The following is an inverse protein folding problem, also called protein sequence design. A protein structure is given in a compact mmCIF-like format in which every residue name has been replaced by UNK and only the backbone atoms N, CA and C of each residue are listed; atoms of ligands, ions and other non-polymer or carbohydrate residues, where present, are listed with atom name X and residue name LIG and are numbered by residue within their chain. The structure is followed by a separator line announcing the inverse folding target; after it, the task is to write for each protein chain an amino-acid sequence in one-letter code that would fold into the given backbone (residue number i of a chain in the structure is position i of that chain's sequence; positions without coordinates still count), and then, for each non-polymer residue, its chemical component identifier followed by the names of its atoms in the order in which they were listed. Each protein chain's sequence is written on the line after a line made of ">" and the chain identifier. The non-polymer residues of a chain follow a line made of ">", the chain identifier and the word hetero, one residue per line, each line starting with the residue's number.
data_IF_689018313452
#
_entry.id   IF_689018313452
#
_cell.length_a   1.000
_cell.length_b   1.000
_cell.length_c   1.000
_cell.angle_alpha   90.00
_cell.angle_beta   90.00
_cell.angle_gamma   90.00
#
_symmetry.space_group_name_H-M   'P 1'
#
loop_
_entity.id
_entity.type
_entity.pdbx_description
1 polymer ?
#
# COMPACT_ATOMS: atom_id res chain seq x y z
N UNK A 1 19.04 28.81 -1.69
CA UNK A 1 17.64 29.42 -1.41
C UNK A 1 16.66 28.22 -0.41
N UNK A 2 15.80 28.77 0.34
CA UNK A 2 14.68 27.88 1.11
C UNK A 2 13.55 27.67 -0.26
N UNK A 3 13.62 26.20 -0.58
CA UNK A 3 12.60 25.84 -1.32
C UNK A 3 11.15 25.82 -0.13
N UNK A 4 10.30 26.67 -0.77
CA UNK A 4 8.98 26.51 0.18
C UNK A 4 8.11 24.97 0.48
N UNK A 5 7.18 24.88 1.51
CA UNK A 5 6.97 23.34 1.47
C UNK A 5 5.73 23.09 1.66
N UNK A 6 4.64 22.63 1.15
CA UNK A 6 3.16 22.24 1.29
C UNK A 6 3.23 20.61 1.78
N UNK A 7 2.99 20.98 3.04
CA UNK A 7 3.09 19.44 4.06
C UNK A 7 1.23 19.51 4.30
N UNK A 8 1.19 18.09 4.81
CA UNK A 8 -0.08 17.43 5.25
C UNK A 8 -0.84 18.96 6.08
N UNK A 9 -0.12 19.48 7.17
CA UNK A 9 -0.60 20.42 7.33
C UNK A 9 -1.04 21.06 7.29
N UNK A 10 -0.17 22.23 6.38
CA UNK A 10 -0.88 23.51 5.46
C UNK A 10 -2.22 22.80 4.73
N UNK A 11 -2.40 21.70 4.16
CA UNK A 11 -3.56 21.17 3.51
C UNK A 11 -5.22 21.45 4.53
N UNK A 12 -4.82 20.79 5.67
CA UNK A 12 -5.65 20.60 6.83
C UNK A 12 -6.03 21.92 7.22
N UNK A 13 -5.25 22.98 7.36
CA UNK A 13 -5.05 24.39 8.08
C UNK A 13 -6.10 24.91 6.73
N UNK A 14 -6.03 24.78 5.21
CA UNK A 14 -6.30 25.31 4.72
C UNK A 14 -8.08 24.35 5.06
N UNK A 15 -8.16 23.80 4.35
CA UNK A 15 -9.58 22.82 5.07
C UNK A 15 -10.27 23.62 6.04
N UNK A 16 -9.80 23.55 7.29
CA UNK A 16 -10.06 24.19 8.57
C UNK A 16 -10.60 25.57 8.33
N UNK A 17 -10.06 26.50 7.48
CA UNK A 17 -10.32 27.65 6.62
C UNK A 17 -11.44 28.02 5.99
N UNK A 18 -11.88 26.47 5.12
CA UNK A 18 -12.63 26.63 4.41
C UNK A 18 -12.48 26.55 2.96
N UNK A 19 -11.25 26.49 2.74
CA UNK A 19 -10.16 26.99 1.13
C UNK A 19 -10.29 25.52 0.41
N UNK A 20 -10.80 25.66 -0.89
CA UNK A 20 -10.81 24.23 -1.32
C UNK A 20 -9.94 24.68 -2.42
N UNK A 21 -8.91 25.15 -2.48
CA UNK A 21 -8.00 25.74 -3.45
C UNK A 21 -6.93 26.28 -2.51
N UNK A 22 -5.26 25.43 -2.83
CA UNK A 22 -4.18 25.84 -2.48
C UNK A 22 -3.12 25.93 -3.82
N UNK A 23 -3.14 27.38 -4.13
CA UNK A 23 -2.10 27.41 -5.16
C UNK A 23 -0.39 27.83 -4.87
N UNK A 24 0.54 27.49 -5.66
CA UNK A 24 2.01 27.04 -5.45
C UNK A 24 2.98 27.32 -6.42
N UNK A 25 3.89 28.25 -6.33
CA UNK A 25 4.86 28.54 -7.30
C UNK A 25 5.59 27.34 -7.86
N UNK A 26 5.71 27.52 -9.16
CA UNK A 26 7.11 26.16 -9.44
C UNK A 26 7.93 26.45 -8.64
N UNK A 27 8.22 25.09 -8.42
CA UNK A 27 9.70 24.90 -7.35
C UNK A 27 9.48 24.74 -5.99
N UNK A 28 8.26 24.95 -5.39
CA UNK A 28 7.23 24.24 -4.38
C UNK A 28 7.39 23.11 -3.85
N UNK A 29 8.22 22.26 -3.00
CA UNK A 29 7.83 20.94 -2.41
C UNK A 29 6.53 20.52 -1.89
N UNK A 30 6.06 19.71 -2.94
CA UNK A 30 4.63 19.47 -2.17
C UNK A 30 4.87 17.86 -1.39
N UNK A 31 4.21 17.22 -0.26
CA UNK A 31 4.66 16.25 0.10
C UNK A 31 3.64 15.10 -0.47
N UNK A 32 3.84 14.05 -0.46
CA UNK A 32 3.11 13.25 -1.08
C UNK A 32 1.79 12.77 -0.21
N UNK A 33 2.29 13.07 1.08
CA UNK A 33 0.82 12.95 2.20
C UNK A 33 -0.24 14.15 1.96
N UNK A 34 0.16 15.51 1.63
CA UNK A 34 0.05 16.92 1.75
C UNK A 34 -1.22 16.04 0.12
N UNK A 35 -0.95 15.95 -0.97
CA UNK A 35 -1.61 15.48 -2.24
C UNK A 35 -2.99 14.44 -1.59
N UNK A 36 -2.30 13.05 -1.08
CA UNK A 36 -3.35 12.54 -0.48
C UNK A 36 -4.59 13.13 0.50
N UNK A 37 -4.16 13.87 1.55
CA UNK A 37 -4.72 14.52 2.51
C UNK A 37 -5.56 15.88 1.41
N UNK A 38 -5.11 16.21 0.39
CA UNK A 38 -6.22 17.83 -0.46
C UNK A 38 -7.02 16.30 -0.94
N UNK A 39 -6.61 15.64 -1.21
CA UNK A 39 -7.77 14.26 -2.34
C UNK A 39 -8.74 13.85 -1.37
N UNK A 40 -8.50 13.73 -0.05
CA UNK A 40 -9.49 13.26 1.31
C UNK A 40 -10.25 14.34 1.56
N UNK A 41 -9.61 15.58 1.88
CA UNK A 41 -10.65 16.69 2.24
C UNK A 41 -11.65 17.51 1.02
N UNK A 42 -10.91 17.35 -0.20
CA UNK A 42 -11.70 18.03 -1.47
C UNK A 42 -11.29 19.10 -1.65
N UNK A 43 -9.88 19.59 -1.37
CA UNK A 43 -8.76 20.50 -1.88
C UNK A 43 -8.20 20.32 -3.19
N UNK A 44 -8.32 21.26 -3.88
CA UNK A 44 -7.66 21.13 -5.16
C UNK A 44 -6.38 21.65 -5.06
N UNK A 45 -4.80 21.37 -5.21
CA UNK A 45 -3.51 21.63 -5.28
C UNK A 45 -3.23 22.18 -6.81
N UNK A 46 -2.91 23.32 -7.11
CA UNK A 46 -2.87 23.95 -8.41
C UNK A 46 -1.69 24.67 -8.24
N UNK A 47 -0.32 24.33 -9.17
CA UNK A 47 0.52 24.51 -9.28
C UNK A 47 0.35 26.01 -10.34
N UNK A 48 0.53 27.08 -10.18
CA UNK A 48 0.89 28.18 -11.04
C UNK A 48 1.48 28.24 -12.44
N UNK A 49 1.08 27.92 -13.45
CA UNK A 49 1.35 27.44 -14.47
C UNK A 49 1.15 28.94 -15.29
N UNK A 50 2.16 30.13 -16.14
CA UNK A 50 1.87 30.53 -17.35
C UNK A 50 2.04 29.12 -18.41
N UNK A 51 0.68 29.58 -19.42
CA UNK A 51 0.08 28.54 -20.13
C UNK A 51 1.11 27.74 -20.53
N UNK A 52 0.86 26.26 -20.70
CA UNK A 52 -0.06 25.63 -21.81
C UNK A 52 0.08 23.93 -21.50
N UNK A 53 -0.91 23.79 -22.55
CA UNK A 53 -0.97 22.19 -22.51
C UNK A 53 -1.44 21.28 -21.14
N UNK A 54 -2.71 20.36 -21.29
CA UNK A 54 -3.29 19.69 -20.71
C UNK A 54 -2.83 18.45 -20.28
N UNK A 55 -2.13 17.46 -19.45
CA UNK A 55 -2.39 16.26 -19.50
C UNK A 55 -3.85 15.70 -19.10
N UNK A 56 -3.89 14.34 -19.91
CA UNK A 56 -4.70 13.50 -20.20
C UNK A 56 -4.78 12.59 -19.05
N UNK A 57 -5.88 11.66 -18.32
CA UNK A 57 -6.50 10.70 -17.47
C UNK A 57 -5.62 10.05 -17.53
N UNK A 58 -4.77 9.45 -16.24
CA UNK A 58 -4.54 8.29 -16.11
C UNK A 58 -4.82 6.94 -16.27
N UNK A 59 -4.86 6.34 -17.53
CA UNK A 59 -5.85 5.03 -18.14
C UNK A 59 -5.25 3.90 -16.54
N UNK A 60 -6.45 2.78 -16.21
CA UNK A 60 -6.21 2.04 -15.78
C UNK A 60 -5.39 1.02 -16.27
N UNK A 61 -3.86 0.72 -15.44
CA UNK A 61 -2.64 -0.23 -15.50
C UNK A 61 -2.85 -1.01 -16.03
N UNK A 62 -2.74 -1.34 -17.71
CA UNK A 62 -2.77 -3.13 -17.99
C UNK A 62 -1.26 -3.66 -17.39
N UNK A 63 -1.99 -4.69 -16.51
CA UNK A 63 -1.26 -5.49 -15.80
C UNK A 63 -0.51 -6.68 -17.07
N UNK A 64 0.71 -6.11 -16.84
CA UNK A 64 1.73 -7.43 -17.77
C UNK A 64 1.96 -8.56 -17.29
N UNK A 65 2.03 -9.83 -17.62
CA UNK A 65 1.73 -10.64 -17.03
C UNK A 65 3.20 -11.26 -16.56
N UNK A 66 3.48 -10.66 -15.31
CA UNK A 66 4.78 -11.11 -14.77
C UNK A 66 4.35 -12.20 -13.61
N UNK A 67 4.90 -13.21 -13.46
CA UNK A 67 4.39 -14.07 -12.04
C UNK A 67 4.14 -15.91 -12.74
N UNK A 68 3.95 -15.90 -14.00
CA UNK A 68 3.80 -17.45 -14.34
C UNK A 68 4.66 -18.49 -13.75
N UNK A 69 4.21 -19.14 -12.35
CA UNK A 69 4.58 -20.26 -11.95
C UNK A 69 5.01 -19.97 -10.58
N UNK A 70 5.37 -18.50 -10.22
CA UNK A 70 5.76 -18.05 -8.97
C UNK A 70 5.03 -18.41 -7.62
N UNK A 71 5.48 -18.98 -6.62
CA UNK A 71 4.41 -19.04 -5.68
C UNK A 71 4.31 -17.70 -4.32
N UNK A 72 3.07 -17.43 -4.36
CA UNK A 72 3.18 -16.54 -3.10
C UNK A 72 2.38 -17.12 -1.81
N UNK A 73 3.24 -17.14 -0.90
CA UNK A 73 2.29 -17.85 0.70
C UNK A 73 1.42 -16.45 0.71
N UNK A 74 0.22 -16.59 1.32
CA UNK A 74 -0.59 -15.55 1.72
C UNK A 74 -1.34 -16.27 3.44
N UNK A 75 -1.34 -15.34 4.09
CA UNK A 75 -2.12 -15.67 5.34
C UNK A 75 -2.70 -14.57 5.99
N UNK A 76 -3.33 -15.12 7.04
CA UNK A 76 -3.97 -13.88 7.86
C UNK A 76 -4.49 -14.16 9.35
N UNK A 77 -4.65 -13.17 10.17
CA UNK A 77 -5.41 -13.35 11.39
C UNK A 77 -7.05 -13.89 11.11
N UNK A 78 -7.79 -13.22 12.40
CA UNK A 78 -9.43 -13.65 11.89
C UNK A 78 -10.04 -12.50 11.18
N UNK A 79 -9.17 -11.40 11.62
CA UNK A 79 -9.83 -10.22 10.81
C UNK A 79 -9.85 -9.91 9.20
N UNK A 80 -8.36 -10.60 9.02
CA UNK A 80 -8.27 -11.10 7.58
C UNK A 80 -8.58 -11.74 7.03
N UNK A 81 -9.24 -13.05 7.59
CA UNK A 81 -10.04 -14.18 6.43
C UNK A 81 -10.55 -13.88 5.56
N UNK A 82 -11.67 -13.20 5.64
CA UNK A 82 -12.50 -12.73 4.67
C UNK A 82 -12.04 -12.45 3.23
N UNK A 83 -11.12 -11.15 3.67
CA UNK A 83 -10.13 -10.90 2.50
C UNK A 83 -9.30 -11.49 1.85
N UNK A 84 -8.20 -12.61 2.77
CA UNK A 84 -7.59 -13.51 2.15
C UNK A 84 -8.42 -14.40 1.36
N UNK A 85 -9.55 -14.83 1.24
CA UNK A 85 -10.35 -16.04 0.98
C UNK A 85 -10.69 -15.21 -0.23
N UNK A 86 -10.77 -13.69 -0.49
CA UNK A 86 -11.27 -13.57 -1.87
C UNK A 86 -10.22 -13.08 -2.93
N UNK A 87 -8.96 -13.06 -1.75
CA UNK A 87 -7.60 -12.68 -2.50
C UNK A 87 -7.21 -13.76 -3.72
N UNK A 88 -7.35 -14.76 -3.04
CA UNK A 88 -6.83 -16.30 -3.29
C UNK A 88 -6.87 -16.63 -5.01
N UNK A 89 -8.15 -16.40 -5.07
CA UNK A 89 -8.31 -16.93 -6.61
C UNK A 89 -8.45 -15.30 -7.42
N UNK A 90 -7.86 -14.68 -6.99
CA UNK A 90 -7.44 -13.49 -7.83
C UNK A 90 -5.92 -13.58 -7.98
N UNK A 91 -5.46 -13.72 -6.85
CA UNK A 91 -3.98 -14.44 -7.38
C UNK A 91 -3.35 -14.83 -8.39
N UNK A 92 -4.13 -15.96 -8.43
CA UNK A 92 -4.19 -17.23 -8.83
C UNK A 92 -4.60 -17.14 -10.94
N UNK A 93 -5.79 -15.98 -11.05
CA UNK A 93 -5.89 -15.33 -11.88
C UNK A 93 -5.03 -14.74 -12.58
N UNK A 94 -3.85 -14.27 -11.85
CA UNK A 94 -2.59 -13.78 -12.26
C UNK A 94 -1.63 -14.84 -12.84
N UNK A 95 -1.99 -16.12 -12.67
CA UNK A 95 -0.89 -16.75 -12.93
C UNK A 95 0.44 -17.32 -12.09
N UNK A 96 -0.20 -16.88 -10.51
CA UNK A 96 0.94 -17.38 -9.50
C UNK A 96 -0.14 -18.18 -9.12
N UNK A 97 1.32 -18.74 -8.12
CA UNK A 97 0.86 -20.33 -7.35
C UNK A 97 0.54 -19.34 -5.81
N UNK A 98 -0.71 -20.06 -4.97
CA UNK A 98 -1.01 -19.75 -3.97
C UNK A 98 -0.68 -20.42 -2.85
N UNK A 99 -0.06 -20.35 -1.76
CA UNK A 99 0.57 -21.11 -0.57
C UNK A 99 -0.17 -20.48 0.53
N UNK A 100 -1.63 -21.27 1.11
CA UNK A 100 -2.13 -20.85 2.26
C UNK A 100 -1.71 -21.28 3.55
N UNK A 101 -0.98 -20.24 4.30
CA UNK A 101 -0.53 -20.59 5.58
C UNK A 101 -1.55 -20.60 6.70
N UNK A 102 -3.01 -20.44 6.71
CA UNK A 102 -4.11 -19.65 7.55
C UNK A 102 -4.05 -18.46 8.01
N UNK A 103 -5.09 -18.12 8.65
CA UNK A 103 -5.91 -18.79 9.37
C UNK A 103 -6.94 -19.33 8.47
N UNK A 104 -7.63 -20.05 8.75
CA UNK A 104 -8.66 -21.15 8.07
C UNK A 104 -10.28 -20.89 8.40
N UNK A 105 -10.44 -20.33 9.43
CA UNK A 105 -11.51 -19.42 10.03
C UNK A 105 -11.59 -18.48 10.46
N UNK A 106 -12.84 -17.37 10.84
CA UNK A 106 -12.93 -16.43 11.18
C UNK A 106 -13.10 -16.59 13.25
N UNK A 107 -12.48 -17.70 13.42
CA UNK A 107 -12.43 -18.06 15.16
C UNK A 107 -11.15 -16.94 15.66
N UNK A 108 -11.29 -16.32 16.70
CA UNK A 108 -9.96 -15.56 17.30
C UNK A 108 -8.31 -16.82 17.39
N UNK A 109 -7.78 -15.60 16.76
CA UNK A 109 -6.08 -16.51 16.82
C UNK A 109 -5.42 -15.26 16.87
N UNK A 110 -4.20 -15.64 17.08
CA UNK A 110 -3.05 -14.73 16.97
C UNK A 110 -2.20 -14.44 15.75
N UNK A 111 -2.14 -13.33 15.15
CA UNK A 111 -1.90 -12.65 13.85
C UNK A 111 -0.44 -13.39 13.73
N UNK A 112 0.65 -13.45 14.67
CA UNK A 112 2.21 -13.60 15.06
C UNK A 112 2.33 -14.82 14.29
N UNK A 113 1.71 -15.81 14.72
CA UNK A 113 1.94 -17.33 13.99
C UNK A 113 1.34 -17.29 12.42
N UNK A 114 1.17 -16.70 12.10
CA UNK A 114 0.84 -16.74 10.25
C UNK A 114 1.63 -15.74 9.56
N UNK A 115 1.75 -14.38 11.02
CA UNK A 115 3.00 -13.97 10.08
C UNK A 115 4.77 -14.21 10.01
N UNK A 116 5.02 -14.80 10.83
CA UNK A 116 5.89 -15.73 10.74
C UNK A 116 6.40 -16.88 9.88
N UNK A 117 4.98 -17.69 9.82
CA UNK A 117 4.74 -18.92 8.84
C UNK A 117 5.20 -18.05 7.40
N UNK A 118 4.24 -17.02 7.04
CA UNK A 118 4.60 -16.26 5.55
C UNK A 118 5.75 -16.18 5.44
N UNK A 119 6.45 -15.48 6.40
CA UNK A 119 7.97 -14.88 6.56
C UNK A 119 8.97 -15.74 6.50
N UNK A 120 8.70 -16.97 6.63
CA UNK A 120 9.50 -17.99 6.69
C UNK A 120 9.75 -18.59 5.39
N UNK A 121 8.46 -18.52 4.53
CA UNK A 121 8.59 -19.43 3.31
C UNK A 121 9.02 -18.46 2.41
N UNK A 122 9.12 -17.91 2.35
CA UNK A 122 9.72 -16.24 1.78
C UNK A 122 10.91 -16.15 2.16
N UNK A 123 11.48 -16.04 3.65
CA UNK A 123 12.82 -16.62 4.26
C UNK A 123 13.59 -18.03 3.25
N UNK A 124 13.00 -18.71 3.23
CA UNK A 124 13.57 -20.17 2.89
C UNK A 124 13.65 -19.64 1.37
N UNK A 125 12.98 -19.68 0.41
CA UNK A 125 12.79 -19.44 -1.25
C UNK A 125 12.06 -20.58 -1.35
N UNK A 126 11.40 -20.61 -0.33
CA UNK A 126 9.73 -21.18 -0.84
C UNK A 126 8.60 -20.80 -1.50
N UNK A 127 9.03 -19.62 -1.18
CA UNK A 127 8.16 -18.43 -1.58
C UNK A 127 8.52 -17.14 -2.28
N UNK A 128 8.37 -16.91 -3.38
CA UNK A 128 9.23 -15.69 -4.03
C UNK A 128 8.51 -13.88 -3.23
N UNK A 129 7.40 -14.18 -2.33
CA UNK A 129 6.81 -12.97 -2.32
C UNK A 129 6.03 -13.56 -0.90
N UNK A 130 5.23 -12.43 0.01
CA UNK A 130 4.25 -13.27 1.27
C UNK A 130 3.20 -11.91 1.28
N UNK A 131 2.01 -12.13 1.00
CA UNK A 131 1.22 -11.40 1.72
C UNK A 131 0.16 -11.78 2.60
N UNK A 132 0.50 -11.27 3.71
CA UNK A 132 0.04 -11.34 5.43
C UNK A 132 -1.25 -9.99 5.91
N UNK A 133 -2.03 -10.32 6.02
CA UNK A 133 -3.43 -9.67 6.31
C UNK A 133 -3.89 -9.78 7.88
N UNK A 134 -4.39 -8.39 8.50
CA UNK A 134 -4.24 -8.60 9.42
C UNK A 134 -5.10 -7.43 9.80
N UNK A 135 -5.93 -6.94 10.71
CA UNK A 135 -6.52 -5.53 10.65
C UNK A 135 -6.02 -4.07 10.51
N UNK A 136 -4.76 -4.03 10.95
CA UNK A 136 -4.10 -2.96 10.71
C UNK A 136 -2.58 -3.24 9.51
N UNK A 137 -2.09 -4.44 9.84
CA UNK A 137 -1.12 -4.87 9.17
C UNK A 137 0.37 -4.75 9.40
N UNK A 138 0.47 -3.46 10.82
CA UNK A 138 1.39 -3.02 11.56
C UNK A 138 2.37 -3.79 12.01
N UNK A 139 1.59 -4.71 12.86
CA UNK A 139 1.42 -5.72 14.09
C UNK A 139 2.17 -6.78 13.38
N UNK A 140 1.80 -7.43 12.21
CA UNK A 140 2.44 -8.46 11.85
C UNK A 140 3.35 -8.44 10.04
N UNK A 141 3.66 -6.89 10.23
CA UNK A 141 4.69 -6.47 9.32
C UNK A 141 6.02 -6.56 10.39
N UNK A 142 5.60 -6.05 11.76
CA UNK A 142 6.82 -6.15 13.17
C UNK A 142 6.95 -7.54 13.07
N UNK A 143 6.83 -8.51 13.55
CA UNK A 143 6.80 -10.21 13.15
C UNK A 143 7.23 -10.48 12.30
N UNK A 144 6.89 -10.30 11.15
CA UNK A 144 7.88 -10.60 9.36
C UNK A 144 9.04 -10.21 9.57
N UNK A 145 9.34 -8.94 9.75
CA UNK A 145 10.32 -8.33 9.91
C UNK A 145 11.75 -8.87 10.81
N UNK A 146 11.00 -9.98 11.60
CA UNK A 146 11.67 -10.43 12.99
C UNK A 146 12.93 -11.30 12.34
N UNK A 147 12.38 -12.26 10.86
CA UNK A 147 12.73 -13.33 10.20
C UNK A 147 13.87 -12.42 9.68
N UNK A 148 15.18 -13.18 10.05
CA UNK A 148 16.17 -12.90 8.70
C UNK A 148 16.09 -12.91 7.11
N UNK A 149 16.37 -11.71 6.44
CA UNK A 149 16.52 -11.65 5.11
C UNK A 149 15.04 -11.14 4.08
N UNK A 150 13.82 -10.96 5.70
CA UNK A 150 12.78 -10.67 5.26
C UNK A 150 12.64 -8.78 5.21
N UNK A 151 11.83 -8.12 4.33
CA UNK A 151 11.69 -6.74 4.34
C UNK A 151 9.83 -6.67 4.20
N UNK A 152 9.44 -6.61 5.10
CA UNK A 152 8.01 -6.59 5.53
C UNK A 152 7.49 -5.26 5.49
N UNK A 153 6.36 -4.98 4.17
CA UNK A 153 5.71 -3.64 4.57
C UNK A 153 4.65 -3.20 4.51
N UNK A 154 3.70 -2.69 5.85
CA UNK A 154 2.66 -2.09 5.51
C UNK A 154 1.88 -1.60 4.80
N UNK A 155 1.14 -1.61 4.10
CA UNK A 155 0.57 -1.28 2.81
C UNK A 155 -0.55 -0.83 3.04
N UNK A 156 -1.62 0.52 3.28
CA UNK A 156 -2.85 0.70 2.71
C UNK A 156 -3.40 0.70 1.40
N UNK A 157 -2.53 1.31 0.98
CA UNK A 157 -3.05 2.56 -0.45
C UNK A 157 -1.95 2.03 -1.20
N UNK A 158 -2.41 2.15 -2.84
CA UNK A 158 -1.50 1.78 -4.13
C UNK A 158 -0.04 2.45 -3.97
N UNK A 159 0.04 3.88 -3.27
CA UNK A 159 1.25 4.91 -3.13
C UNK A 159 2.36 3.58 -2.20
N UNK A 160 1.86 3.33 -1.19
CA UNK A 160 2.81 2.71 0.13
C UNK A 160 3.13 1.40 -0.43
N UNK A 161 2.02 0.36 -1.41
CA UNK A 161 2.84 -0.59 -2.34
C UNK A 161 3.51 -0.34 -2.70
N UNK A 162 3.49 0.56 -3.92
CA UNK A 162 4.75 1.18 -5.03
C UNK A 162 5.50 1.68 -3.85
N UNK A 163 5.74 2.19 -3.18
CA UNK A 163 6.92 3.15 -2.38
C UNK A 163 7.87 1.94 -1.56
N UNK A 164 7.40 0.47 -1.48
CA UNK A 164 8.27 -0.24 -0.60
C UNK A 164 8.71 -1.49 -1.42
N UNK A 165 8.33 -1.26 -3.07
CA UNK A 165 9.51 -2.26 -3.44
C UNK A 165 10.75 -1.23 -4.01
#
# INVERSE_FOLDING_TARGET
>A
MARKLISEQTVYEASQRGEKLITYEKGTLVTMAAKERAKLLGVKLMEQAKESSKPSTPATPQLKQEGKGEIIAIGSDHGGFQTKEQLKPFIESLGYKVVDVGTYSEEACDYPSFAYAVARLVSLGEASKGIMIDAVGAASAMVANKVHGIRAACCHNEFTARSSR
#
